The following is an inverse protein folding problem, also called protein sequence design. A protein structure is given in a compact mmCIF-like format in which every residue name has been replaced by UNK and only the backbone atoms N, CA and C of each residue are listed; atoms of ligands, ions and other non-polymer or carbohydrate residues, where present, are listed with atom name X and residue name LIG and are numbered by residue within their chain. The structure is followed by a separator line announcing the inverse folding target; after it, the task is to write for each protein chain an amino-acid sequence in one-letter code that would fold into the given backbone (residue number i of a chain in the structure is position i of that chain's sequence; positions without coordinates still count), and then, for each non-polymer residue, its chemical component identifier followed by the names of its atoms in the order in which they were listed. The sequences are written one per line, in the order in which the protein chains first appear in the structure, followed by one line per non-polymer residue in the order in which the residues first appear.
data_IF_465156960822
#
_entry.id   IF_465156960822
#
_cell.length_a   1.000
_cell.length_b   1.000
_cell.length_c   1.000
_cell.angle_alpha   90.00
_cell.angle_beta   90.00
_cell.angle_gamma   90.00
#
_symmetry.space_group_name_H-M   'P 1'
#
loop_
_entity.id
_entity.type
_entity.pdbx_description
1 polymer ?
#
# COMPACT_ATOMS: atom_id res chain seq x y z
N UNK A 1 -0.72 53.07 -8.49
CA UNK A 1 -0.62 52.50 -9.25
C UNK A 1 -0.07 50.57 -8.60
N UNK A 2 -1.06 49.76 -8.45
CA UNK A 2 -0.77 48.85 -7.22
C UNK A 2 -0.06 47.62 -7.94
N UNK A 3 1.17 46.73 -7.44
CA UNK A 3 1.51 46.05 -7.66
C UNK A 3 1.03 44.49 -7.55
N UNK A 4 -0.03 43.59 -7.85
CA UNK A 4 -0.22 42.71 -7.41
C UNK A 4 0.58 41.59 -7.01
N UNK A 5 0.92 41.49 -5.86
CA UNK A 5 1.69 40.27 -5.51
C UNK A 5 0.99 38.43 -5.63
N UNK A 6 1.45 38.58 -6.02
CA UNK A 6 0.87 36.55 -6.37
C UNK A 6 2.09 35.85 -6.05
N UNK A 7 2.01 35.84 -4.65
CA UNK A 7 2.95 34.91 -4.06
C UNK A 7 1.93 34.38 -2.75
N UNK A 8 1.41 33.55 -3.56
CA UNK A 8 0.08 32.71 -2.46
C UNK A 8 -0.25 30.93 -3.30
N UNK A 9 0.91 30.70 -3.77
CA UNK A 9 1.41 29.00 -4.39
C UNK A 9 2.60 28.31 -3.66
N UNK A 10 2.81 28.88 -2.41
CA UNK A 10 3.76 28.29 -1.33
C UNK A 10 2.67 27.60 -0.49
N UNK A 11 2.24 26.49 -0.86
CA UNK A 11 1.62 25.41 0.18
C UNK A 11 1.16 23.74 0.07
N UNK A 12 0.91 23.54 -0.98
CA UNK A 12 0.34 22.38 -0.71
C UNK A 12 1.47 21.30 -0.95
N UNK A 13 2.46 21.64 -1.74
CA UNK A 13 3.52 20.67 -1.84
C UNK A 13 4.27 20.59 -0.53
N UNK A 14 4.50 21.83 0.21
CA UNK A 14 5.43 21.62 2.02
C UNK A 14 5.04 20.98 2.53
N UNK A 15 3.62 20.84 2.78
CA UNK A 15 3.05 20.53 3.81
C UNK A 15 2.46 19.09 3.64
N UNK A 16 3.01 18.91 2.42
CA UNK A 16 2.90 17.22 1.82
C UNK A 16 4.21 16.51 2.13
N UNK A 17 5.16 17.53 1.79
CA UNK A 17 6.65 17.50 2.32
C UNK A 17 6.43 16.67 3.97
N UNK A 18 6.66 17.87 4.30
CA UNK A 18 6.35 17.61 5.96
C UNK A 18 5.25 16.59 6.42
N UNK A 19 4.26 16.10 6.02
CA UNK A 19 3.92 14.77 6.50
C UNK A 19 4.36 13.16 6.06
N UNK A 20 5.05 13.49 4.67
CA UNK A 20 5.54 12.50 4.11
C UNK A 20 7.22 12.05 4.77
N UNK A 21 7.69 13.31 5.38
CA UNK A 21 8.62 13.39 6.14
C UNK A 21 8.67 13.33 7.42
N UNK A 22 7.55 13.49 8.35
CA UNK A 22 7.55 12.88 9.37
C UNK A 22 7.12 11.62 9.27
N UNK A 23 8.11 10.40 9.92
CA UNK A 23 8.40 9.44 10.58
C UNK A 23 7.25 8.66 10.53
N UNK A 24 6.73 8.28 9.12
CA UNK A 24 5.66 7.51 9.06
C UNK A 24 5.31 6.76 10.78
N UNK A 25 4.75 6.67 11.84
CA UNK A 25 4.98 5.94 12.98
C UNK A 25 4.32 4.76 12.49
N UNK A 26 5.77 3.75 12.09
CA UNK A 26 5.96 2.42 11.68
C UNK A 26 5.55 1.79 13.06
N UNK A 27 5.27 2.28 13.92
CA UNK A 27 5.21 1.11 15.65
C UNK A 27 3.12 0.91 15.81
N UNK A 28 2.76 2.06 14.77
CA UNK A 28 0.69 2.14 15.19
C UNK A 28 0.95 0.51 14.31
N UNK A 29 -0.21 0.18 15.82
CA UNK A 29 -0.49 -1.32 15.55
C UNK A 29 -1.58 -1.22 14.27
N UNK A 30 -1.24 -1.80 13.14
CA UNK A 30 -2.43 -1.89 11.99
C UNK A 30 -3.56 -3.07 12.82
N UNK A 31 -4.46 -2.76 12.13
CA UNK A 31 -5.64 -3.04 12.92
C UNK A 31 -5.58 -4.53 12.13
N UNK A 32 -5.91 -5.57 13.13
CA UNK A 32 -6.23 -7.58 12.57
C UNK A 32 -5.07 -7.82 11.34
N UNK A 33 -3.66 -6.92 11.17
CA UNK A 33 -2.46 -7.41 10.74
C UNK A 33 -2.34 -8.51 11.27
N UNK A 34 -1.77 -9.82 11.12
CA UNK A 34 -1.67 -10.58 11.32
C UNK A 34 -0.13 -10.85 10.62
N UNK A 35 1.13 -10.78 11.12
CA UNK A 35 2.47 -11.14 11.10
C UNK A 35 3.35 -12.24 11.18
N UNK A 36 3.73 -12.14 10.50
CA UNK A 36 5.05 -13.92 10.38
C UNK A 36 5.87 -13.78 11.77
N UNK A 37 6.34 -15.22 12.14
CA UNK A 37 7.68 -15.23 13.36
C UNK A 37 9.22 -14.77 12.20
N UNK A 38 9.11 -15.04 11.18
CA UNK A 38 10.35 -14.61 10.89
C UNK A 38 10.89 -13.42 10.84
N UNK A 39 12.11 -12.97 10.83
CA UNK A 39 12.92 -11.33 10.49
C UNK A 39 13.50 -11.53 9.61
N UNK A 40 13.56 -12.22 8.52
CA UNK A 40 14.23 -12.74 7.61
C UNK A 40 13.12 -12.48 6.48
N UNK A 41 14.37 -11.37 5.62
CA UNK A 41 12.88 -10.40 4.67
C UNK A 41 13.08 -11.18 3.14
N UNK A 42 14.22 -11.85 3.13
CA UNK A 42 14.21 -12.96 1.93
C UNK A 42 13.12 -14.20 1.94
N UNK A 43 12.67 -14.13 2.82
CA UNK A 43 11.58 -15.37 3.10
C UNK A 43 10.19 -15.06 3.25
N UNK A 44 9.88 -13.71 3.69
CA UNK A 44 8.57 -13.37 4.05
C UNK A 44 7.97 -12.93 3.35
N UNK A 45 6.62 -13.05 3.10
CA UNK A 45 5.57 -13.41 2.31
C UNK A 45 4.40 -12.08 3.11
N UNK A 46 3.45 -11.66 2.67
CA UNK A 46 1.99 -11.32 2.47
C UNK A 46 1.02 -10.99 1.60
N UNK A 47 0.10 -11.93 2.48
CA UNK A 47 -1.40 -12.13 1.70
C UNK A 47 -2.39 -11.18 2.32
N UNK A 48 -2.42 -10.17 1.11
CA UNK A 48 -3.38 -9.17 1.22
C UNK A 48 -5.30 -9.60 0.62
N UNK A 49 -6.24 -9.93 1.67
CA UNK A 49 -6.88 -10.63 1.50
C UNK A 49 -8.03 -10.41 1.58
N UNK A 50 -8.71 -10.20 0.86
CA UNK A 50 -10.54 -9.34 0.95
C UNK A 50 -11.42 -10.06 2.12
N UNK A 51 -11.09 -8.66 3.27
CA UNK A 51 -12.39 -8.95 4.00
C UNK A 51 -12.20 -10.23 5.61
N UNK A 52 -12.74 -9.91 6.36
CA UNK A 52 -12.39 -11.02 7.59
C UNK A 52 -12.77 -12.40 7.43
N UNK A 53 -13.75 -13.14 6.17
CA UNK A 53 -13.87 -14.40 6.31
C UNK A 53 -12.51 -14.93 5.63
N UNK A 54 -12.15 -14.25 4.56
CA UNK A 54 -10.65 -14.79 3.72
C UNK A 54 -9.86 -14.64 5.17
N UNK A 55 -9.26 -13.32 5.92
CA UNK A 55 -8.59 -13.81 6.76
C UNK A 55 -8.16 -14.68 7.72
N UNK A 56 -9.56 -14.93 8.17
CA UNK A 56 -9.88 -16.36 9.36
C UNK A 56 -9.44 -17.50 8.15
N UNK A 57 -9.70 -18.02 6.97
CA UNK A 57 -9.60 -19.20 6.18
C UNK A 57 -8.11 -19.08 6.33
N UNK A 58 -7.07 -18.10 5.28
CA UNK A 58 -5.82 -17.59 4.89
C UNK A 58 -5.10 -17.60 6.81
N UNK A 59 -5.58 -17.27 7.41
CA UNK A 59 -4.73 -17.88 8.40
C UNK A 59 -4.90 -18.88 9.19
N UNK A 60 -5.52 -19.67 9.12
CA UNK A 60 -5.27 -21.00 9.50
C UNK A 60 -4.30 -22.12 8.26
N UNK A 61 -4.88 -21.76 7.32
CA UNK A 61 -4.00 -22.32 6.00
C UNK A 61 -2.15 -21.94 6.20
N UNK A 62 -2.15 -20.75 6.48
CA UNK A 62 -0.95 -20.12 6.33
C UNK A 62 0.17 -20.95 6.70
N UNK A 63 1.59 -20.36 6.69
CA UNK A 63 3.10 -20.61 7.44
C UNK A 63 3.10 -19.80 8.27
N UNK A 64 3.04 -19.69 9.87
CA UNK A 64 3.12 -18.49 10.54
C UNK A 64 4.15 -18.35 11.04
N UNK A 65 5.45 -19.08 10.50
CA UNK A 65 6.51 -18.99 10.39
C UNK A 65 7.33 -17.49 9.26
N UNK A 66 7.13 -17.39 8.24
CA UNK A 66 7.32 -16.80 6.79
C UNK A 66 5.92 -16.11 6.07
N UNK A 67 4.79 -16.02 6.52
CA UNK A 67 3.64 -15.79 6.10
C UNK A 67 2.78 -14.76 6.71
N UNK A 68 2.85 -13.70 6.43
CA UNK A 68 1.85 -12.77 7.12
C UNK A 68 0.20 -12.49 6.19
N UNK A 69 -0.46 -12.30 6.98
CA UNK A 69 -1.90 -11.88 6.45
C UNK A 69 -2.58 -10.45 7.01
N UNK A 70 -3.11 -9.78 5.62
CA UNK A 70 -3.90 -8.61 6.07
C UNK A 70 -4.73 -8.21 5.29
N UNK A 71 -6.01 -8.12 6.28
CA UNK A 71 -7.19 -8.36 5.47
C UNK A 71 -7.69 -6.62 4.85
N UNK A 72 -8.08 -6.68 3.69
CA UNK A 72 -8.55 -5.15 3.78
C UNK A 72 -10.41 -5.20 3.41
N UNK A 73 -10.92 -4.26 3.91
CA UNK A 73 -12.56 -3.98 4.24
C UNK A 73 -12.85 -2.73 3.52
N UNK A 74 -13.94 -3.10 2.77
CA UNK A 74 -14.19 -2.06 1.93
C UNK A 74 -13.80 -1.65 0.39
N UNK A 75 -14.54 -0.80 0.02
CA UNK A 75 -14.07 -0.38 -1.37
C UNK A 75 -12.54 0.39 -1.14
N UNK A 76 -11.64 0.25 -1.57
CA UNK A 76 -10.17 1.06 -1.62
C UNK A 76 -10.40 2.16 -2.98
N UNK A 77 -10.08 3.83 -2.04
CA UNK A 77 -10.26 4.63 -3.28
C UNK A 77 -8.96 4.46 -4.46
N UNK A 78 -9.45 4.95 -5.60
CA UNK A 78 -9.22 4.44 -7.04
C UNK A 78 -8.53 5.99 -6.51
N UNK A 79 -7.14 5.41 -6.39
CA UNK A 79 -5.79 6.19 -6.39
C UNK A 79 -5.33 6.68 -7.54
N UNK A 80 -5.91 6.83 -8.69
CA UNK A 80 -5.29 7.67 -10.10
C UNK A 80 -6.58 8.85 -10.06
N UNK A 81 -7.30 8.65 -10.00
CA UNK A 81 -8.17 9.84 -9.77
C UNK A 81 -8.31 10.42 -8.44
N UNK A 82 -8.04 10.41 -7.18
CA UNK A 82 -7.79 10.95 -6.02
C UNK A 82 -6.78 11.73 -6.14
N UNK A 83 -7.05 12.86 -5.32
CA UNK A 83 -5.58 13.67 -4.87
C UNK A 83 -5.10 13.07 -3.80
N UNK A 84 -3.73 13.88 -3.60
CA UNK A 84 -3.07 12.89 -2.71
C UNK A 84 -3.37 12.87 -1.21
N UNK A 85 -4.16 14.55 -1.07
CA UNK A 85 -4.57 14.76 0.37
C UNK A 85 -5.96 13.51 0.85
N UNK A 86 -6.55 13.54 -0.04
CA UNK A 86 -7.49 12.11 0.07
C UNK A 86 -6.93 10.71 0.20
N UNK A 87 -5.84 10.41 -0.50
CA UNK A 87 -5.47 9.19 -0.16
C UNK A 87 -4.66 8.77 0.91
N UNK A 88 -4.02 9.99 1.41
CA UNK A 88 -3.50 9.74 2.86
C UNK A 88 -4.08 10.16 4.10
N UNK A 89 -5.20 10.33 3.53
CA UNK A 89 -6.36 10.22 4.60
C UNK A 89 -6.98 9.20 4.79
N UNK A 90 -7.06 7.97 3.91
CA UNK A 90 -7.46 7.11 3.91
C UNK A 90 -6.68 5.79 4.54
N UNK A 91 -7.05 5.44 5.62
CA UNK A 91 -6.66 4.73 7.09
C UNK A 91 -6.18 3.44 6.24
N UNK A 92 -6.80 2.57 5.65
CA UNK A 92 -6.65 1.32 4.78
C UNK A 92 -5.32 1.51 4.02
N UNK A 93 -5.37 2.73 2.69
CA UNK A 93 -4.10 3.03 2.10
C UNK A 93 -2.60 3.18 2.92
N UNK A 94 -3.29 3.89 4.17
CA UNK A 94 -1.96 4.26 5.12
C UNK A 94 -1.25 3.45 5.92
N UNK A 95 -2.49 2.06 6.21
CA UNK A 95 -2.17 0.96 7.19
C UNK A 95 -1.30 -0.15 6.15
N UNK A 96 -1.43 -0.07 4.65
CA UNK A 96 -0.88 -0.79 3.72
C UNK A 96 0.66 -0.30 3.38
N UNK A 97 0.77 0.71 3.49
CA UNK A 97 2.10 1.74 3.25
C UNK A 97 2.96 1.39 4.75
N UNK A 98 1.87 1.29 5.55
CA UNK A 98 3.25 0.92 6.77
C UNK A 98 3.48 -0.62 7.09
N UNK A 99 2.44 -1.54 6.58
CA UNK A 99 2.60 -2.78 6.79
C UNK A 99 3.73 -3.17 5.51
N UNK A 100 3.70 -2.58 4.21
CA UNK A 100 5.07 -2.83 3.39
C UNK A 100 6.49 -2.36 3.96
N UNK A 101 6.33 -0.91 4.57
CA UNK A 101 7.67 -0.10 5.17
C UNK A 101 8.60 0.45 4.41
N UNK A 102 8.30 -0.13 2.99
CA UNK A 102 9.20 0.56 2.05
C UNK A 102 8.76 2.72 1.64
N UNK A 103 7.79 2.61 2.29
CA UNK A 103 7.43 4.42 2.22
C UNK A 103 6.81 4.28 0.84
N UNK A 104 6.55 5.54 0.22
CA UNK A 104 5.87 5.73 -1.05
C UNK A 104 6.63 7.06 -2.43
N UNK A 105 6.74 6.61 -3.08
CA UNK A 105 7.49 7.78 -4.49
C UNK A 105 5.91 8.62 -5.08
N UNK A 106 6.19 9.43 -4.23
CA UNK A 106 5.53 10.41 -5.30
C UNK A 106 6.18 11.43 -6.47
N UNK A 107 5.61 11.20 -7.24
CA UNK A 107 6.03 12.06 -8.65
C UNK A 107 5.33 13.69 -8.47
N UNK A 108 6.03 14.23 -8.24
CA UNK A 108 5.84 15.99 -8.23
C UNK A 108 6.26 16.62 -9.48
N UNK A 109 5.44 17.09 -10.51
CA UNK A 109 5.75 17.97 -11.71
C UNK A 109 6.88 19.17 -10.82
N UNK A 110 6.73 19.81 -9.84
CA UNK A 110 8.06 20.70 -9.02
C UNK A 110 9.48 20.32 -8.73
N UNK A 111 9.94 18.71 -8.01
CA UNK A 111 10.71 18.18 -7.73
C UNK A 111 10.82 16.85 -7.89
N UNK A 112 11.67 16.56 -8.28
CA UNK A 112 12.21 15.26 -9.26
C UNK A 112 11.77 14.06 -8.43
N UNK A 113 11.75 14.16 -7.00
CA UNK A 113 11.61 12.68 -5.92
C UNK A 113 11.40 13.81 -4.76
N UNK A 114 10.12 13.22 -4.36
CA UNK A 114 10.24 13.32 -2.74
C UNK A 114 9.62 11.64 -2.58
N UNK A 115 10.87 11.48 -2.62
CA UNK A 115 10.65 10.22 -2.42
C UNK A 115 11.34 9.73 -0.54
N UNK A 116 10.57 9.49 0.12
CA UNK A 116 10.78 8.46 1.10
C UNK A 116 11.06 7.24 0.86
N UNK A 117 10.72 6.68 -0.83
CA UNK A 117 10.68 5.38 -0.64
C UNK A 117 12.07 4.88 -1.16
N UNK A 118 12.33 3.51 -0.20
CA UNK A 118 13.48 3.06 -0.01
C UNK A 118 13.24 0.87 0.04
N UNK A 119 13.50 0.95 -1.28
CA UNK A 119 13.75 -0.80 -1.47
C UNK A 119 13.94 -1.68 -0.41
N UNK A 120 14.97 -0.95 -0.16
CA UNK A 120 15.50 -2.25 0.91
C UNK A 120 15.06 -1.84 2.09
N UNK A 121 14.12 -0.97 2.77
CA UNK A 121 13.09 -0.67 3.97
C UNK A 121 11.93 -1.59 3.34
N UNK A 122 11.22 -2.54 2.01
CA UNK A 122 10.48 -3.42 2.27
C UNK A 122 10.67 -4.21 2.93
N UNK A 123 9.47 -4.84 3.68
CA UNK A 123 9.56 -5.68 5.05
C UNK A 123 9.21 -7.49 3.74
N UNK A 124 9.07 -7.27 3.06
CA UNK A 124 8.54 -8.38 2.34
C UNK A 124 9.11 -9.21 1.01
N UNK A 125 9.15 -10.41 0.82
CA UNK A 125 9.80 -10.76 -0.27
C UNK A 125 9.22 -10.80 -1.44
N UNK A 126 7.60 -11.13 -1.22
CA UNK A 126 6.23 -11.31 -1.76
C UNK A 126 5.20 -10.66 -0.92
N UNK A 127 4.66 -9.80 -2.61
CA UNK A 127 3.37 -9.30 -1.56
C UNK A 127 1.97 -9.85 -2.60
N UNK A 128 1.51 -10.76 -2.17
CA UNK A 128 0.52 -11.84 -3.14
C UNK A 128 -1.26 -11.08 -2.22
N UNK A 129 -1.79 -11.08 -3.86
CA UNK A 129 -3.36 -10.33 -3.57
C UNK A 129 -4.26 -11.49 -3.67
N UNK A 130 -4.90 -11.50 -2.42
CA UNK A 130 -5.71 -12.93 -2.34
C UNK A 130 -7.61 -12.18 -2.54
N UNK A 131 -7.89 -11.99 -3.97
CA UNK A 131 -9.04 -11.38 -3.68
C UNK A 131 -9.89 -12.51 -4.00
N UNK A 132 -11.24 -12.21 -3.95
CA UNK A 132 -12.49 -13.29 -4.84
C UNK A 132 -12.52 -13.52 -6.03
N UNK A 133 -12.68 -14.48 -6.67
CA UNK A 133 -13.33 -14.49 -8.25
C UNK A 133 -14.41 -14.12 -8.81
N UNK A 134 -14.45 -13.31 -8.04
CA UNK A 134 -16.23 -12.72 -8.76
C UNK A 134 -15.80 -10.94 -9.04
N UNK A 135 -16.55 -10.64 -9.44
CA UNK A 135 -16.77 -9.26 -9.66
C UNK A 135 -16.53 -7.94 -8.77
N UNK A 136 -16.31 -8.10 -7.87
CA UNK A 136 -16.38 -7.23 -6.54
C UNK A 136 -14.66 -7.66 -6.04
N UNK A 137 -14.26 -8.64 -6.21
CA UNK A 137 -12.83 -9.19 -6.27
C UNK A 137 -11.74 -8.99 -6.90
N UNK A 138 -12.55 -8.75 -8.58
CA UNK A 138 -11.49 -8.16 -9.64
C UNK A 138 -11.41 -6.62 -9.38
N UNK A 139 -12.91 -5.86 -8.80
CA UNK A 139 -12.22 -4.28 -8.67
C UNK A 139 -12.00 -4.35 -7.73
N UNK A 140 -11.78 -4.91 -6.58
CA UNK A 140 -10.67 -4.97 -5.05
C UNK A 140 -9.45 -5.05 -5.83
N UNK A 141 -9.50 -5.98 -6.72
CA UNK A 141 -7.53 -6.26 -7.15
C UNK A 141 -7.12 -5.06 -7.73
N UNK A 142 -7.77 -4.83 -9.04
CA UNK A 142 -7.99 -3.69 -9.78
C UNK A 142 -7.18 -2.33 -8.83
N UNK A 143 -8.05 -2.14 -8.11
CA UNK A 143 -7.80 -1.21 -6.87
C UNK A 143 -6.29 -0.82 -6.53
N UNK A 144 -5.93 -2.26 -5.96
CA UNK A 144 -5.06 -2.30 -5.08
C UNK A 144 -3.61 -2.13 -6.17
N UNK A 145 -3.78 -2.84 -7.29
CA UNK A 145 -2.80 -2.50 -8.30
C UNK A 145 -2.92 -1.11 -8.50
N UNK A 146 -3.33 -0.36 -8.54
CA UNK A 146 -3.52 1.07 -9.46
C UNK A 146 -2.78 1.85 -7.99
N UNK A 147 -3.42 1.68 -6.67
CA UNK A 147 -2.36 1.82 -5.66
C UNK A 147 -1.27 1.61 -5.58
N UNK A 148 -0.49 0.31 -5.81
CA UNK A 148 0.68 -0.12 -6.00
C UNK A 148 1.48 0.78 -6.94
N UNK A 149 0.69 0.73 -8.31
CA UNK A 149 1.25 1.79 -9.68
C UNK A 149 1.66 2.64 -9.37
N UNK A 150 0.73 3.75 -9.02
CA UNK A 150 0.66 5.03 -7.93
C UNK A 150 2.08 5.14 -7.33
N UNK A 151 1.79 4.72 -5.99
CA UNK A 151 2.49 5.18 -4.67
C UNK A 151 3.55 4.48 -4.43
N UNK A 152 4.03 3.15 -5.26
CA UNK A 152 4.81 2.48 -5.31
C UNK A 152 5.60 1.32 -6.83
N UNK A 153 5.89 1.97 -7.77
CA UNK A 153 5.83 1.75 -8.73
C UNK A 153 6.80 1.05 -9.28
N UNK A 154 8.01 1.11 -8.37
CA UNK A 154 9.16 0.05 -8.47
C UNK A 154 8.88 -1.18 -7.68
N UNK A 155 7.49 -1.90 -7.01
CA UNK A 155 7.67 -2.80 -6.26
C UNK A 155 6.74 -3.60 -7.39
N UNK A 156 6.18 -3.36 -8.49
CA UNK A 156 5.67 -3.74 -9.53
C UNK A 156 6.80 -4.28 -10.55
N UNK A 157 7.81 -3.23 -10.79
CA UNK A 157 8.83 -3.48 -11.66
C UNK A 157 9.86 -4.43 -11.50
N UNK A 158 10.23 -4.61 -9.97
CA UNK A 158 11.22 -5.33 -9.34
C UNK A 158 10.45 -6.86 -9.26
N UNK A 159 9.07 -7.08 -9.98
CA UNK A 159 8.37 -8.49 -10.02
C UNK A 159 8.02 -8.88 -8.38
N UNK A 160 7.60 -7.80 -7.22
CA UNK A 160 7.12 -8.38 -5.96
C UNK A 160 5.61 -8.52 -5.51
N UNK A 161 5.18 -8.39 -6.66
CA UNK A 161 3.86 -8.58 -6.56
C UNK A 161 3.41 -9.50 -7.13
N UNK A 162 2.67 -10.17 -6.76
CA UNK A 162 1.67 -11.32 -7.67
C UNK A 162 0.13 -11.37 -7.08
N UNK A 163 -0.60 -11.88 -7.81
CA UNK A 163 -1.42 -12.59 -7.84
C UNK A 163 -2.34 -13.71 -7.89
N UNK A 164 -3.01 -13.84 -6.81
CA UNK A 164 -3.74 -15.32 -6.37
C UNK A 164 -4.64 -15.95 -7.16
N UNK A 165 -4.66 -16.47 -7.99
CA UNK A 165 -5.83 -17.00 -9.18
C UNK A 165 -6.38 -18.38 -8.21
N UNK A 166 -7.41 -18.30 -7.89
CA UNK A 166 -8.44 -19.43 -7.75
C UNK A 166 -8.94 -19.89 -8.80
N UNK A 167 -9.10 -21.05 -9.38
CA UNK A 167 -10.08 -21.48 -10.42
C UNK A 167 -11.26 -21.64 -10.07
N UNK A 168 -12.35 -21.01 -10.95
CA UNK A 168 -13.94 -20.96 -10.82
C UNK A 168 -14.42 -22.07 -10.31
N UNK A 169 -13.58 -23.47 -11.98
CA UNK A 169 -14.25 -24.67 -11.84
C UNK A 169 -13.07 -25.73 -11.65
N UNK A 170 -13.44 -26.65 -10.81
CA UNK A 170 -12.85 -27.89 -10.60
C UNK A 170 -13.38 -28.95 -11.89
#
# INVERSE_FOLDING_TARGET
IGCCDWSSDVCSSDLLKGKLTAKMDITGRVAKFVDCRSKDVSEREIFIVEGDSALGAVKQARDPNYQAVMPIRGKILNCLKADYDKIFKSEIITDLIKVLGCGVQVKSKANKSIASFDINALRWSKIILCTDADVDGFQIRTLLLTMLYRLTPTLINEGKVFIAESPLFE
#
